data_IF_963315052132
#
_entry.id   IF_963315052132
#
_cell.length_a   1.000
_cell.length_b   1.000
_cell.length_c   1.000
_cell.angle_alpha   90.00
_cell.angle_beta   90.00
_cell.angle_gamma   90.00
#
_symmetry.space_group_name_H-M   'P 1'
#
loop_
_entity.id
_entity.type
_entity.pdbx_description
1 polymer ?
#
# COMPACT_ATOMS: atom_id res chain seq x y z
N UNK A 1 -20.65 -25.17 -64.80
CA UNK A 1 -21.63 -25.75 -63.82
C UNK A 1 -21.88 -24.34 -63.06
N UNK A 2 -22.64 -24.38 -62.74
CA UNK A 2 -23.46 -23.05 -61.85
C UNK A 2 -22.48 -22.61 -60.70
N UNK A 3 -22.79 -21.64 -60.43
CA UNK A 3 -23.53 -20.46 -59.97
C UNK A 3 -23.55 -18.51 -59.50
N UNK A 4 -23.56 -17.69 -60.53
CA UNK A 4 -24.67 -16.82 -59.58
C UNK A 4 -24.33 -15.79 -58.90
N UNK A 5 -23.59 -14.69 -59.02
CA UNK A 5 -24.72 -13.33 -59.01
C UNK A 5 -25.09 -12.69 -57.86
N UNK A 6 -24.69 -11.48 -57.47
CA UNK A 6 -25.12 -10.32 -58.21
C UNK A 6 -24.24 -9.22 -57.20
N UNK A 7 -23.91 -8.18 -58.00
CA UNK A 7 -24.46 -6.54 -57.40
C UNK A 7 -25.39 -6.01 -56.91
N UNK A 8 -25.47 -4.84 -56.74
CA UNK A 8 -25.10 -3.75 -55.87
C UNK A 8 -25.77 -2.42 -55.58
N UNK A 9 -25.00 -1.25 -54.98
CA UNK A 9 -25.54 0.00 -54.16
C UNK A 9 -26.29 0.32 -53.15
N UNK A 10 -25.84 1.01 -52.46
CA UNK A 10 -26.03 3.19 -52.19
C UNK A 10 -26.48 3.17 -50.83
N UNK A 11 -25.53 3.87 -50.25
CA UNK A 11 -25.16 4.97 -49.18
C UNK A 11 -26.43 5.98 -49.67
N UNK A 12 -27.39 6.78 -48.67
CA UNK A 12 -26.67 7.26 -47.99
C UNK A 12 -26.75 8.18 -46.15
N UNK A 13 -26.36 8.98 -46.00
CA UNK A 13 -25.97 9.32 -44.78
C UNK A 13 -27.30 9.51 -44.18
N UNK A 14 -27.49 10.04 -42.70
CA UNK A 14 -28.37 11.07 -41.99
C UNK A 14 -27.88 11.47 -40.34
N UNK A 15 -28.46 13.37 -40.65
CA UNK A 15 -27.93 14.33 -39.85
C UNK A 15 -28.94 13.57 -38.35
N UNK A 16 -28.19 14.04 -37.20
CA UNK A 16 -29.22 13.99 -36.25
C UNK A 16 -29.35 15.79 -35.37
N UNK A 17 -30.05 16.84 -35.97
CA UNK A 17 -30.23 17.60 -35.62
C UNK A 17 -30.35 17.49 -34.00
N UNK A 18 -30.05 18.39 -33.26
CA UNK A 18 -30.26 19.18 -31.88
C UNK A 18 -31.81 19.66 -31.61
N UNK A 19 -32.38 19.12 -31.05
CA UNK A 19 -33.93 19.29 -30.69
C UNK A 19 -33.88 19.86 -29.14
N UNK A 20 -34.20 21.15 -29.10
CA UNK A 20 -34.57 21.86 -27.55
C UNK A 20 -36.07 21.91 -27.75
N UNK A 21 -36.69 21.10 -26.40
CA UNK A 21 -37.88 21.04 -26.13
C UNK A 21 -37.93 21.65 -24.76
N UNK A 22 -38.72 22.48 -24.69
CA UNK A 22 -39.52 22.70 -23.40
C UNK A 22 -40.67 22.52 -23.29
N UNK A 23 -40.44 21.98 -21.83
CA UNK A 23 -42.25 21.92 -21.55
C UNK A 23 -42.58 22.21 -19.74
N UNK A 24 -42.85 22.59 -19.15
CA UNK A 24 -43.42 23.33 -18.09
C UNK A 24 -44.54 21.66 -17.66
N UNK A 25 -44.15 21.77 -15.91
CA UNK A 25 -45.35 21.24 -15.27
C UNK A 25 -45.24 20.81 -13.76
N UNK A 26 -45.51 21.24 -13.40
CA UNK A 26 -46.07 21.28 -11.64
C UNK A 26 -45.58 20.36 -10.88
N UNK A 27 -45.36 20.86 -9.45
CA UNK A 27 -44.72 20.38 -8.37
C UNK A 27 -45.60 18.82 -7.86
N UNK A 28 -45.04 18.05 -7.29
CA UNK A 28 -45.58 17.43 -6.28
C UNK A 28 -44.13 17.31 -5.45
N UNK A 29 -44.33 17.44 -3.91
CA UNK A 29 -43.38 17.04 -2.64
C UNK A 29 -43.09 15.51 -2.63
N UNK A 30 -42.01 15.05 -2.47
CA UNK A 30 -40.90 14.24 -2.28
C UNK A 30 -39.59 14.65 -1.40
N UNK A 31 -39.95 13.55 -0.02
CA UNK A 31 -38.79 13.85 0.84
C UNK A 31 -37.39 13.50 0.25
N UNK A 32 -36.19 13.91 0.34
CA UNK A 32 -35.01 13.95 0.68
C UNK A 32 -34.72 12.80 0.94
N UNK A 33 -34.44 11.55 0.27
CA UNK A 33 -33.62 10.48 0.80
C UNK A 33 -32.29 10.74 0.80
N UNK A 34 -31.80 10.35 1.86
CA UNK A 34 -30.67 10.39 2.71
C UNK A 34 -29.51 9.60 1.98
N UNK A 35 -29.34 9.55 0.38
CA UNK A 35 -28.45 8.22 0.27
C UNK A 35 -27.67 8.91 -1.16
N UNK A 36 -27.43 10.17 -1.28
CA UNK A 36 -26.58 10.53 -2.53
C UNK A 36 -25.92 11.62 -2.43
N UNK A 37 -25.11 12.08 -1.48
CA UNK A 37 -23.66 12.91 -1.51
C UNK A 37 -22.60 12.22 -1.37
N UNK A 38 -22.25 11.62 -2.67
CA UNK A 38 -20.85 10.39 -2.25
C UNK A 38 -20.03 10.83 -3.10
N UNK A 39 -19.31 11.83 -3.15
CA UNK A 39 -18.40 12.55 -4.45
C UNK A 39 -17.48 13.53 -3.50
N UNK A 40 -16.33 13.57 -3.23
CA UNK A 40 -14.97 13.86 -3.25
C UNK A 40 -14.73 14.87 -1.87
N UNK A 41 -14.66 13.95 -1.22
CA UNK A 41 -13.51 14.51 0.53
C UNK A 41 -13.31 13.23 0.07
N UNK A 42 -11.78 13.71 0.60
CA UNK A 42 -10.78 13.31 0.99
C UNK A 42 -10.54 12.19 2.14
N UNK A 43 -11.36 11.33 2.71
CA UNK A 43 -11.78 10.31 3.66
C UNK A 43 -10.10 10.02 4.51
N UNK A 44 -10.19 11.09 5.21
CA UNK A 44 -8.64 10.65 6.63
C UNK A 44 -9.76 9.68 7.56
N UNK A 45 -10.17 8.86 7.62
CA UNK A 45 -10.77 8.23 8.73
C UNK A 45 -9.46 7.49 9.31
N UNK A 46 -9.22 7.96 10.90
CA UNK A 46 -8.63 7.37 11.61
C UNK A 46 -9.69 7.17 12.76
N UNK A 47 -10.48 6.81 13.13
CA UNK A 47 -11.68 5.89 13.37
C UNK A 47 -12.17 4.58 13.06
N UNK A 48 -12.70 3.40 13.49
CA UNK A 48 -13.45 2.66 13.07
C UNK A 48 -14.92 3.12 13.35
N UNK A 49 -15.52 2.67 11.71
CA UNK A 49 -16.78 3.23 11.88
C UNK A 49 -17.54 1.74 12.32
N UNK A 50 -18.17 1.48 13.31
CA UNK A 50 -18.84 0.05 12.98
C UNK A 50 -20.20 0.06 12.26
N UNK A 51 -20.31 0.21 11.30
CA UNK A 51 -21.47 -0.25 10.48
C UNK A 51 -21.75 -2.01 10.34
N UNK A 52 -22.59 -2.35 10.75
CA UNK A 52 -23.18 -3.72 10.56
C UNK A 52 -23.09 -4.27 8.52
N UNK A 53 -22.72 -4.82 8.20
CA UNK A 53 -22.70 -4.50 6.74
C UNK A 53 -22.48 -6.49 6.72
N UNK A 54 -23.22 -7.60 6.46
CA UNK A 54 -22.96 -8.48 6.13
C UNK A 54 -21.56 -8.96 4.97
N UNK A 55 -20.34 -8.75 5.28
CA UNK A 55 -19.76 -9.55 3.89
C UNK A 55 -18.88 -10.38 4.61
N UNK A 56 -19.03 -11.74 4.55
CA UNK A 56 -18.15 -13.18 4.53
C UNK A 56 -16.90 -12.98 4.14
N UNK A 57 -16.04 -11.90 4.83
CA UNK A 57 -14.74 -11.93 4.36
C UNK A 57 -14.10 -12.42 6.41
N UNK A 58 -14.15 -13.68 6.22
CA UNK A 58 -13.69 -14.42 7.69
C UNK A 58 -11.99 -13.86 7.56
N UNK A 59 -11.61 -12.93 7.98
CA UNK A 59 -9.99 -12.68 8.14
C UNK A 59 -9.88 -13.23 9.94
N UNK A 60 -9.54 -14.48 9.81
CA UNK A 60 -9.33 -14.74 10.83
C UNK A 60 -7.57 -14.57 11.55
N UNK A 61 -7.69 -13.70 12.02
CA UNK A 61 -6.65 -13.56 13.32
C UNK A 61 -5.01 -14.55 12.61
N UNK A 62 -3.73 -13.77 12.11
CA UNK A 62 -3.00 -14.24 12.43
C UNK A 62 -2.64 -15.50 13.34
N UNK A 63 -2.31 -16.65 12.86
CA UNK A 63 -1.59 -17.26 13.34
C UNK A 63 -0.10 -17.49 13.07
N UNK A 64 0.47 -16.28 14.23
CA UNK A 64 1.99 -15.88 14.03
C UNK A 64 2.90 -16.70 14.17
N UNK A 65 3.80 -17.46 12.85
CA UNK A 65 4.75 -18.07 12.87
C UNK A 65 6.21 -17.40 13.64
N UNK A 66 6.08 -17.39 14.67
CA UNK A 66 7.28 -17.06 15.52
C UNK A 66 8.64 -17.52 15.19
N UNK A 67 9.09 -17.70 14.18
CA UNK A 67 10.75 -18.33 13.32
C UNK A 67 11.78 -17.29 14.07
N UNK A 68 11.63 -16.50 14.31
CA UNK A 68 12.60 -15.08 15.05
C UNK A 68 12.87 -15.80 16.44
N UNK A 69 11.92 -16.16 17.20
CA UNK A 69 12.40 -16.45 18.79
C UNK A 69 13.50 -17.26 19.21
N UNK A 70 13.44 -18.32 18.35
CA UNK A 70 14.35 -19.52 18.76
C UNK A 70 15.98 -19.15 19.17
N UNK A 71 15.62 -19.38 20.24
CA UNK A 71 17.24 -19.38 20.99
C UNK A 71 18.42 -20.34 20.22
N UNK A 72 18.60 -20.22 18.91
CA UNK A 72 19.55 -21.51 18.37
C UNK A 72 21.20 -21.23 19.05
N UNK A 73 21.38 -22.13 19.39
CA UNK A 73 22.80 -22.66 19.41
C UNK A 73 23.67 -21.87 17.83
N UNK A 74 25.02 -21.92 18.15
CA UNK A 74 26.06 -21.82 17.31
C UNK A 74 25.86 -23.32 16.64
N UNK A 75 25.96 -24.24 16.98
CA UNK A 75 25.59 -25.94 16.22
C UNK A 75 24.33 -26.28 15.48
N UNK A 76 23.48 -25.66 16.13
CA UNK A 76 21.87 -25.60 15.91
C UNK A 76 21.98 -24.84 13.88
N UNK A 77 22.57 -23.87 14.29
CA UNK A 77 22.63 -23.30 12.93
C UNK A 77 23.25 -23.82 11.70
N UNK A 78 24.55 -24.63 12.51
CA UNK A 78 25.01 -25.31 11.27
C UNK A 78 24.82 -26.32 10.63
N UNK A 79 23.77 -27.32 11.69
CA UNK A 79 22.74 -28.20 11.37
C UNK A 79 22.01 -27.75 10.46
N UNK A 80 21.26 -26.41 11.06
CA UNK A 80 20.36 -26.10 9.76
C UNK A 80 20.63 -25.50 8.20
N UNK A 81 22.09 -24.86 8.37
CA UNK A 81 22.17 -24.53 7.04
C UNK A 81 23.27 -26.04 6.27
N UNK A 82 23.16 -26.80 6.63
CA UNK A 82 23.78 -28.10 5.96
C UNK A 82 22.02 -28.79 5.46
N UNK A 83 21.12 -28.68 6.57
CA UNK A 83 19.77 -28.92 5.75
C UNK A 83 19.41 -28.25 5.18
N UNK A 84 19.13 -27.14 4.85
CA UNK A 84 18.52 -25.98 4.08
C UNK A 84 19.40 -26.11 2.95
N UNK A 85 20.56 -26.35 2.49
CA UNK A 85 22.00 -27.00 1.04
C UNK A 85 21.35 -28.21 0.89
N UNK A 86 21.07 -29.15 1.41
CA UNK A 86 20.61 -30.14 1.19
C UNK A 86 19.19 -30.52 0.31
N UNK A 87 18.45 -29.65 0.17
CA UNK A 87 17.16 -29.16 -0.25
C UNK A 87 17.33 -28.37 -1.40
N UNK A 88 18.26 -27.75 -1.53
CA UNK A 88 18.57 -26.75 -2.75
C UNK A 88 18.71 -27.18 -3.73
N UNK A 89 18.09 -26.95 -5.45
CA UNK A 89 18.59 -27.61 -6.43
C UNK A 89 19.28 -26.64 -7.05
N UNK A 90 19.95 -25.64 -6.65
CA UNK A 90 20.58 -24.76 -7.45
C UNK A 90 21.88 -23.46 -6.62
N UNK A 91 22.53 -22.73 -6.76
CA UNK A 91 23.96 -22.43 -6.48
C UNK A 91 23.51 -21.27 -5.39
N UNK A 92 22.21 -21.25 -5.05
CA UNK A 92 22.20 -20.03 -3.70
C UNK A 92 22.27 -21.03 -2.41
N UNK A 93 23.33 -21.49 -2.17
CA UNK A 93 23.94 -21.52 -0.74
C UNK A 93 23.80 -20.98 0.57
N UNK A 94 23.64 -21.48 1.52
CA UNK A 94 24.09 -20.54 2.57
C UNK A 94 25.54 -20.96 3.19
N UNK A 95 26.26 -19.97 3.20
CA UNK A 95 27.50 -20.19 4.13
C UNK A 95 27.68 -19.88 5.19
N UNK A 96 28.09 -20.85 6.51
CA UNK A 96 28.70 -20.59 7.47
C UNK A 96 30.19 -19.96 8.00
N UNK A 97 30.12 -18.65 8.42
CA UNK A 97 31.42 -17.93 8.67
C UNK A 97 32.22 -18.83 9.65
N UNK A 98 33.85 -18.49 9.99
CA UNK A 98 34.63 -18.50 11.41
C UNK A 98 33.69 -17.74 12.76
N UNK A 99 33.04 -16.70 12.33
CA UNK A 99 32.40 -16.01 13.67
C UNK A 99 30.83 -16.46 14.09
N UNK A 100 30.62 -17.84 13.51
CA UNK A 100 29.51 -18.22 13.88
C UNK A 100 28.06 -17.02 13.16
N UNK A 101 28.52 -16.59 12.03
CA UNK A 101 27.15 -15.93 11.65
C UNK A 101 27.48 -16.64 10.00
N UNK A 102 26.82 -16.49 9.31
CA UNK A 102 26.31 -17.25 8.23
C UNK A 102 25.80 -16.02 7.23
N UNK A 103 25.91 -16.38 5.69
CA UNK A 103 25.75 -15.78 4.81
C UNK A 103 24.73 -16.69 3.77
N UNK A 104 23.74 -16.15 2.89
CA UNK A 104 23.10 -16.53 2.05
C UNK A 104 22.31 -15.60 1.04
N UNK A 105 21.36 -16.09 0.64
CA UNK A 105 20.74 -15.62 -0.65
C UNK A 105 19.35 -15.66 -0.18
N UNK A 106 18.34 -14.48 -0.57
CA UNK A 106 17.15 -14.22 0.07
C UNK A 106 16.71 -13.27 -1.70
N UNK A 107 15.18 -14.03 -1.77
CA UNK A 107 14.31 -13.14 -3.20
C UNK A 107 13.53 -12.61 -2.56
N UNK A 108 13.34 -11.38 -2.75
CA UNK A 108 12.70 -10.28 -2.44
C UNK A 108 11.60 -9.39 -4.02
N UNK A 109 10.37 -10.23 -3.89
CA UNK A 109 9.14 -9.25 -5.25
C UNK A 109 9.40 -8.04 -4.80
N UNK A 110 9.33 -7.27 -5.46
CA UNK A 110 9.25 -5.65 -5.63
C UNK A 110 6.92 -5.52 -5.91
N UNK A 111 6.43 -4.75 -5.06
CA UNK A 111 4.93 -4.54 -5.66
C UNK A 111 4.97 -3.06 -4.89
N UNK A 112 5.16 -1.85 -5.28
CA UNK A 112 5.25 -0.75 -5.14
C UNK A 112 3.95 0.02 -5.95
N UNK A 113 3.16 0.91 -5.58
CA UNK A 113 2.39 1.65 -6.02
C UNK A 113 3.46 3.14 -7.25
N UNK A 114 2.26 3.80 -8.09
CA UNK A 114 2.96 4.41 -8.72
C UNK A 114 2.85 5.95 -8.49
N UNK A 115 3.72 6.58 -9.11
CA UNK A 115 4.79 6.60 -9.53
C UNK A 115 6.34 6.91 -8.43
N UNK A 116 7.43 6.36 -8.56
CA UNK A 116 8.10 6.54 -7.22
C UNK A 116 8.96 7.49 -7.81
N UNK A 117 9.55 8.43 -6.95
CA UNK A 117 10.84 8.98 -7.32
C UNK A 117 11.99 8.44 -7.88
N UNK A 118 12.78 8.89 -8.52
CA UNK A 118 14.06 8.54 -8.66
C UNK A 118 14.92 9.51 -9.25
N UNK A 119 16.31 9.09 -9.02
CA UNK A 119 17.55 10.53 -9.65
C UNK A 119 17.97 9.88 -11.11
N UNK A 120 17.65 10.55 -11.72
CA UNK A 120 18.53 10.77 -12.95
C UNK A 120 19.66 10.59 -12.90
N UNK A 121 19.62 9.13 -13.90
CA UNK A 121 20.86 8.43 -14.03
C UNK A 121 22.09 9.72 -14.49
N UNK A 122 23.70 9.86 -14.18
CA UNK A 122 24.28 10.57 -13.92
C UNK A 122 24.89 10.10 -15.87
N UNK A 123 24.31 10.84 -16.89
CA UNK A 123 25.26 10.27 -18.18
C UNK A 123 26.38 11.52 -17.67
N UNK A 124 27.74 10.42 -17.78
CA UNK A 124 28.83 11.34 -18.48
C UNK A 124 29.09 11.83 -19.54
N UNK A 125 29.27 13.44 -19.31
CA UNK A 125 29.85 13.95 -20.50
C UNK A 125 30.24 15.35 -20.18
N UNK A 126 31.24 15.34 -20.39
CA UNK A 126 32.52 16.67 -20.19
C UNK A 126 31.70 18.34 -19.83
N UNK A 127 32.44 18.97 -19.12
CA UNK A 127 32.47 20.33 -18.49
C UNK A 127 31.84 21.40 -20.02
N UNK A 128 31.03 21.97 -19.43
CA UNK A 128 30.90 23.32 -20.14
C UNK A 128 29.66 24.48 -19.14
N UNK A 129 30.56 25.61 -19.07
CA UNK A 129 29.76 26.51 -18.14
C UNK A 129 28.32 27.06 -17.52
N UNK A 130 27.45 26.98 -16.93
CA UNK A 130 27.13 28.39 -16.50
C UNK A 130 26.07 28.05 -15.70
N UNK A 131 25.69 28.88 -14.48
CA UNK A 131 24.88 29.47 -13.77
C UNK A 131 24.25 27.84 -12.20
N UNK A 132 24.43 28.61 -11.58
CA UNK A 132 24.10 28.07 -10.30
C UNK A 132 22.70 28.80 -10.13
N UNK A 133 21.68 28.30 -10.73
CA UNK A 133 20.28 28.28 -10.31
C UNK A 133 19.67 27.00 -8.87
N UNK A 134 19.60 27.34 -7.82
CA UNK A 134 18.80 26.47 -6.76
C UNK A 134 18.18 24.83 -7.50
N UNK A 135 19.13 24.20 -7.38
CA UNK A 135 18.84 23.35 -8.28
C UNK A 135 17.65 22.22 -7.35
N UNK A 136 16.42 22.33 -7.64
CA UNK A 136 15.13 21.41 -7.68
C UNK A 136 15.30 20.21 -8.62
N UNK A 137 16.20 19.22 -8.19
CA UNK A 137 16.26 18.13 -8.00
C UNK A 137 15.39 17.39 -9.45
N UNK A 138 15.30 17.78 -10.65
CA UNK A 138 13.97 17.04 -11.55
C UNK A 138 14.28 15.83 -11.33
N UNK A 139 13.01 15.03 -10.35
CA UNK A 139 12.70 13.91 -10.10
C UNK A 139 11.66 13.42 -11.40
N UNK A 140 12.29 12.64 -11.88
CA UNK A 140 11.58 11.75 -12.70
C UNK A 140 11.22 10.46 -12.32
N UNK A 141 9.94 10.45 -12.41
CA UNK A 141 8.84 9.23 -11.80
C UNK A 141 9.28 7.90 -12.83
N UNK A 142 10.38 7.02 -12.40
CA UNK A 142 10.61 5.80 -13.18
C UNK A 142 9.82 4.87 -12.79
N UNK A 143 8.96 3.83 -13.61
CA UNK A 143 7.96 2.57 -13.55
C UNK A 143 9.21 1.73 -13.57
N UNK A 144 9.45 1.26 -11.97
CA UNK A 144 9.63 -0.08 -11.53
C UNK A 144 8.85 -1.43 -12.75
N UNK A 145 9.21 -2.07 -13.00
CA UNK A 145 8.92 -3.41 -14.26
C UNK A 145 8.11 -3.68 -13.22
N UNK A 146 6.72 -4.40 -13.34
CA UNK A 146 5.72 -5.48 -12.87
C UNK A 146 6.44 -6.33 -12.86
N UNK A 147 6.68 -6.65 -11.21
CA UNK A 147 6.97 -8.04 -11.15
C UNK A 147 8.27 -8.45 -11.02
N UNK A 148 8.92 -7.07 -10.76
CA UNK A 148 10.46 -7.00 -10.44
C UNK A 148 10.86 -7.51 -9.21
N UNK A 149 11.99 -8.32 -9.41
CA UNK A 149 12.76 -9.39 -8.15
C UNK A 149 13.97 -9.19 -8.38
N UNK A 150 14.41 -9.69 -7.04
CA UNK A 150 16.01 -9.36 -6.48
C UNK A 150 16.39 -10.56 -5.82
N UNK A 151 17.49 -11.32 -5.72
CA UNK A 151 18.45 -12.21 -5.16
C UNK A 151 18.99 -10.62 -4.64
N UNK A 152 19.40 -11.27 -3.15
CA UNK A 152 20.46 -9.96 -2.22
C UNK A 152 21.16 -11.39 -1.81
N UNK A 153 22.11 -11.10 -2.02
CA UNK A 153 23.14 -11.89 -0.77
C UNK A 153 23.63 -11.17 0.33
N UNK A 154 22.77 -11.95 1.22
CA UNK A 154 22.90 -11.00 2.67
C UNK A 154 23.58 -12.25 4.15
N UNK A 155 24.17 -10.87 5.07
CA UNK A 155 24.37 -11.56 6.69
C UNK A 155 22.98 -12.03 7.42
N UNK A 156 23.84 -13.05 7.92
CA UNK A 156 22.36 -13.41 9.21
C UNK A 156 22.11 -12.22 10.03
N UNK A 157 22.93 -11.32 9.85
CA UNK A 157 22.73 -10.13 10.96
C UNK A 157 22.08 -8.76 10.55
N UNK A 158 21.58 -8.89 8.55
CA UNK A 158 21.02 -7.92 8.39
C UNK A 158 19.95 -8.01 8.41
N UNK A 159 19.09 -6.54 9.22
CA UNK A 159 18.18 -6.33 9.38
C UNK A 159 17.07 -6.18 8.46
N UNK A 160 16.09 -6.62 8.22
CA UNK A 160 14.45 -5.95 7.44
C UNK A 160 14.61 -4.21 6.94
N UNK A 161 15.16 -3.49 7.98
CA UNK A 161 15.68 -2.15 7.78
C UNK A 161 16.54 -1.98 6.69
N UNK A 162 17.64 -2.89 6.94
CA UNK A 162 18.91 -2.81 5.99
C UNK A 162 18.51 -2.95 4.48
N UNK A 163 17.82 -4.40 4.49
CA UNK A 163 17.16 -4.94 3.34
C UNK A 163 16.44 -3.92 2.27
N UNK A 164 15.19 -3.32 3.06
CA UNK A 164 14.92 -2.41 2.35
C UNK A 164 15.58 -1.00 2.22
N UNK A 165 16.55 -0.40 2.46
CA UNK A 165 17.44 0.33 2.30
C UNK A 165 18.11 -0.01 1.30
N UNK A 166 18.78 -1.00 1.29
CA UNK A 166 19.71 -1.37 -0.05
C UNK A 166 18.64 -1.42 -1.09
N UNK A 167 17.43 -2.33 -1.16
CA UNK A 167 16.80 -2.47 -2.34
C UNK A 167 16.40 -1.50 -2.96
N UNK A 168 16.02 -0.25 -2.19
CA UNK A 168 15.45 1.15 -2.74
C UNK A 168 16.46 2.38 -3.67
N UNK A 169 17.57 2.07 -2.61
CA UNK A 169 19.11 2.50 -3.31
C UNK A 169 19.53 2.25 -4.37
N UNK A 170 19.12 0.73 -5.11
CA UNK A 170 19.52 -0.28 -5.96
C UNK A 170 18.17 0.44 -7.08
N UNK A 171 17.38 -0.03 -6.69
CA UNK A 171 16.30 1.35 -8.02
C UNK A 171 16.02 2.68 -7.57
N UNK A 172 17.22 3.14 -7.47
CA UNK A 172 16.95 4.46 -7.35
C UNK A 172 15.94 4.85 -6.90
N UNK A 173 15.44 4.35 -5.82
CA UNK A 173 14.11 5.01 -4.67
C UNK A 173 14.11 5.94 -3.86
N UNK A 174 14.14 7.15 -4.25
CA UNK A 174 14.54 8.67 -3.34
C UNK A 174 13.54 8.56 -2.19
N UNK A 175 12.18 7.93 -1.98
CA UNK A 175 11.14 8.12 -1.49
C UNK A 175 11.82 7.37 0.38
N UNK A 176 11.39 7.70 1.30
CA UNK A 176 11.44 7.46 2.49
C UNK A 176 11.67 6.43 2.79
N UNK A 177 12.34 5.59 3.17
CA UNK A 177 12.51 3.89 3.23
C UNK A 177 11.65 3.87 4.43
N UNK A 178 10.55 4.50 5.68
CA UNK A 178 10.10 4.47 6.13
C UNK A 178 8.43 4.26 6.28
N UNK A 179 8.00 4.61 4.36
CA UNK A 179 7.08 4.16 3.44
C UNK A 179 7.11 3.15 2.98
N UNK A 180 7.69 2.04 3.03
CA UNK A 180 8.05 0.95 2.51
C UNK A 180 8.20 -0.55 3.93
N UNK A 181 7.75 -1.45 3.67
CA UNK A 181 7.83 -2.45 4.47
C UNK A 181 8.05 -4.04 3.39
N UNK A 182 9.08 -4.82 4.53
CA UNK A 182 9.25 -5.62 4.01
C UNK A 182 8.47 -7.00 4.55
N UNK A 183 7.53 -7.60 3.51
CA UNK A 183 6.33 -8.79 4.19
C UNK A 183 7.10 -10.05 3.66
N UNK A 184 6.68 -11.00 4.77
CA UNK A 184 6.50 -12.26 4.39
C UNK A 184 5.19 -12.76 4.43
N UNK A 185 5.11 -13.79 2.89
CA UNK A 185 3.82 -14.15 2.45
C UNK A 185 4.20 -15.79 2.19
N UNK A 186 3.34 -16.29 3.08
CA UNK A 186 3.67 -18.09 2.95
C UNK A 186 1.81 -18.62 2.74
N UNK A 187 1.65 -19.91 1.92
CA UNK A 187 0.77 -20.21 1.13
C UNK A 187 0.66 -21.50 2.00
N UNK A 188 -0.47 -22.04 2.59
CA UNK A 188 -1.01 -23.52 3.35
C UNK A 188 -2.43 -23.46 2.89
N UNK A 189 -3.09 -24.33 3.14
CA UNK A 189 -4.12 -25.31 3.05
C UNK A 189 -4.95 -24.26 1.57
N UNK A 190 -4.03 -24.15 0.30
CA UNK A 190 -4.70 -22.98 -0.52
C UNK A 190 -5.02 -21.78 0.09
N UNK A 191 -4.64 -21.03 1.01
CA UNK A 191 -5.11 -20.13 1.58
C UNK A 191 -3.46 -19.02 1.75
N UNK A 192 -3.25 -17.90 0.95
CA UNK A 192 -2.49 -16.89 0.93
C UNK A 192 -2.34 -16.08 2.63
N UNK A 193 -1.43 -16.08 3.41
CA UNK A 193 -0.89 -15.54 4.38
C UNK A 193 0.05 -14.30 4.32
N UNK A 194 -0.24 -13.30 4.82
CA UNK A 194 1.28 -12.09 4.82
C UNK A 194 0.87 -11.26 6.01
N UNK A 195 2.47 -11.28 6.19
CA UNK A 195 2.64 -10.37 7.80
C UNK A 195 4.19 -9.52 7.16
N UNK A 196 3.44 -8.34 8.34
CA UNK A 196 5.02 -7.32 8.17
C UNK A 196 5.97 -8.14 9.01
N UNK A 197 7.26 -8.03 8.63
CA UNK A 197 8.45 -8.20 8.92
C UNK A 197 8.83 -7.24 9.61
N UNK A 198 9.08 -7.09 11.01
CA UNK A 198 9.73 -5.77 12.01
C UNK A 198 10.95 -5.42 11.13
N UNK A 199 11.63 -4.12 11.25
CA UNK A 199 12.67 -3.42 11.16
C UNK A 199 13.67 -3.75 11.46
N UNK A 200 13.54 -4.62 12.43
CA UNK A 200 14.61 -5.23 13.26
C UNK A 200 14.72 -6.76 13.42
N UNK A 201 13.91 -7.38 12.55
CA UNK A 201 14.17 -9.09 12.76
C UNK A 201 15.13 -9.26 11.81
N UNK A 202 15.43 -10.57 11.38
CA UNK A 202 16.54 -10.93 10.61
C UNK A 202 15.87 -11.41 9.25
N UNK A 203 16.22 -11.13 8.20
CA UNK A 203 15.32 -11.93 6.97
C UNK A 203 15.74 -13.56 6.80
N UNK A 204 17.05 -13.31 6.37
CA UNK A 204 18.30 -14.31 6.15
C UNK A 204 17.78 -15.67 7.41
N UNK A 205 17.83 -14.89 8.47
CA UNK A 205 17.34 -16.32 9.67
C UNK A 205 16.04 -16.53 9.55
N UNK A 206 14.86 -15.56 9.47
CA UNK A 206 13.60 -16.41 8.95
C UNK A 206 13.64 -17.20 7.46
N UNK A 207 14.73 -16.77 6.97
CA UNK A 207 14.53 -17.65 5.35
C UNK A 207 15.30 -19.15 6.54
N UNK A 208 16.30 -19.17 6.58
CA UNK A 208 16.68 -20.63 7.08
C UNK A 208 16.23 -21.19 7.86
N UNK A 209 15.11 -20.51 8.75
CA UNK A 209 14.15 -21.37 9.40
C UNK A 209 13.05 -21.86 8.92
N UNK A 210 12.80 -21.03 7.69
CA UNK A 210 11.19 -21.76 6.69
C UNK A 210 11.98 -22.79 5.70
N UNK A 211 12.90 -22.43 5.50
CA UNK A 211 13.87 -23.25 4.37
C UNK A 211 13.58 -22.52 2.87
N UNK A 212 13.86 -23.83 2.13
CA UNK A 212 14.65 -23.04 0.66
C UNK A 212 12.67 -22.46 -0.21
N UNK A 213 11.82 -23.57 0.03
CA UNK A 213 10.61 -23.33 -0.57
C UNK A 213 9.82 -21.87 -0.73
N UNK A 214 9.34 -21.23 -2.12
CA UNK A 214 9.14 -20.03 -1.54
C UNK A 214 7.26 -20.44 -1.74
N UNK A 215 6.92 -21.39 -1.47
CA UNK A 215 5.13 -21.65 -1.00
C UNK A 215 5.58 -21.26 0.62
N UNK A 216 6.65 -21.61 1.36
CA UNK A 216 6.82 -21.68 2.67
C UNK A 216 6.63 -20.84 3.15
N UNK A 217 8.02 -19.47 2.67
CA UNK A 217 8.39 -18.22 2.64
C UNK A 217 8.53 -17.22 1.60
N UNK A 218 8.21 -16.57 1.13
CA UNK A 218 8.60 -15.72 0.26
C UNK A 218 8.27 -13.71 0.56
N UNK A 219 9.43 -13.26 0.47
CA UNK A 219 9.43 -11.62 0.62
C UNK A 219 9.07 -11.03 -0.39
N UNK A 220 7.76 -10.00 -0.05
CA UNK A 220 7.48 -9.06 -0.73
C UNK A 220 8.06 -7.35 -0.29
N UNK A 221 8.57 -6.71 -1.16
CA UNK A 221 8.53 -5.18 -0.63
C UNK A 221 7.38 -4.43 -1.46
N UNK A 222 6.90 -3.98 -0.24
CA UNK A 222 5.59 -3.11 -0.40
C UNK A 222 5.49 -1.53 0.32
N UNK A 223 4.44 -0.58 -0.26
CA UNK A 223 3.96 0.44 0.39
C UNK A 223 3.32 -0.12 2.27
N UNK A 224 3.98 0.59 2.88
CA UNK A 224 3.48 0.72 4.34
C UNK A 224 1.96 1.18 4.08
N UNK A 225 0.80 0.58 4.10
CA UNK A 225 -0.09 0.73 3.86
C UNK A 225 -1.03 0.66 5.54
N UNK A 226 -0.38 0.36 6.48
CA UNK A 226 -0.88 -0.20 8.04
C UNK A 226 -1.41 0.95 8.62
N UNK A 227 -1.75 2.49 7.80
CA UNK A 227 -2.13 3.94 8.85
C UNK A 227 -0.75 4.49 9.75
N UNK A 228 0.22 3.43 10.85
CA UNK A 228 1.16 3.95 11.12
C UNK A 228 1.97 5.07 10.17
N UNK A 229 1.98 6.09 10.24
CA UNK A 229 2.69 7.48 10.24
C UNK A 229 3.73 7.56 10.76
N UNK A 230 5.45 7.26 10.32
CA UNK A 230 6.28 7.30 11.08
C UNK A 230 6.56 8.81 11.25
N UNK A 231 5.78 9.52 12.19
CA UNK A 231 6.31 10.94 12.86
C UNK A 231 7.33 11.25 12.73
N UNK A 232 8.86 10.41 12.87
CA UNK A 232 10.06 10.94 13.10
C UNK A 232 10.27 11.25 12.20
N UNK A 233 10.27 11.09 10.86
CA UNK A 233 10.37 11.06 9.71
C UNK A 233 10.46 12.64 9.26
N UNK A 234 9.57 13.61 9.88
CA UNK A 234 8.49 14.99 9.47
C UNK A 234 9.65 15.81 9.80
N UNK A 235 9.90 16.74 9.85
CA UNK A 235 10.76 18.20 10.28
C UNK A 235 10.17 18.49 11.16
N UNK A 236 10.41 19.30 12.50
CA UNK A 236 9.61 20.36 13.15
C UNK A 236 8.40 21.12 12.46
N UNK A 237 8.67 22.25 11.59
CA UNK A 237 7.78 22.89 10.95
C UNK A 237 6.37 22.05 9.90
N UNK A 238 6.77 20.79 9.55
CA UNK A 238 5.85 19.88 8.97
C UNK A 238 5.03 19.32 10.38
N UNK A 239 5.67 18.70 10.97
CA UNK A 239 4.88 17.90 12.21
C UNK A 239 3.86 19.39 12.77
N UNK A 240 4.95 20.67 13.06
CA UNK A 240 3.83 22.08 13.67
C UNK A 240 2.25 22.07 12.24
N UNK A 241 2.76 21.72 11.29
CA UNK A 241 1.35 21.89 10.37
C UNK A 241 0.50 20.89 10.27
N UNK A 242 1.01 19.97 10.45
CA UNK A 242 -0.55 18.90 10.51
C UNK A 242 -0.82 18.55 12.16
N UNK A 243 -0.24 19.07 13.36
CA UNK A 243 -0.82 19.63 14.29
C UNK A 243 -1.79 20.68 14.01
N UNK A 244 -1.82 21.69 12.97
CA UNK A 244 -2.77 22.71 13.28
C UNK A 244 -3.82 22.18 12.28
N UNK A 245 -3.71 21.66 11.31
CA UNK A 245 -4.74 20.93 10.51
C UNK A 245 -5.12 20.34 10.81
N UNK A 246 -5.18 19.34 12.05
CA UNK A 246 -5.69 18.21 12.82
C UNK A 246 -6.56 19.23 13.86
N UNK A 247 -6.31 20.11 14.49
CA UNK A 247 -6.84 21.39 15.34
C UNK A 247 -8.09 21.90 14.78
N UNK A 248 -7.72 22.28 13.35
CA UNK A 248 -8.94 22.78 12.45
C UNK A 248 -9.53 21.75 12.48
N UNK A 249 -9.74 21.02 12.01
CA UNK A 249 -10.64 19.83 11.52
C UNK A 249 -11.27 19.20 12.54
N UNK A 250 -10.88 19.11 14.09
CA UNK A 250 -11.17 18.49 15.42
C UNK A 250 -12.43 20.26 15.21
N UNK A 251 -12.06 21.11 15.48
CA UNK A 251 -12.91 22.41 16.06
C UNK A 251 -13.67 22.59 15.01
N UNK A 252 -14.11 21.88 13.28
CA UNK A 252 -15.03 21.77 12.42
C UNK A 252 -16.16 20.69 13.06
N UNK A 253 -15.60 19.61 13.42
CA UNK A 253 -15.60 18.18 13.34
C UNK A 253 -16.82 19.00 14.87
N UNK A 254 -16.51 19.57 15.80
CA UNK A 254 -17.20 19.86 17.06
C UNK A 254 -18.29 20.58 16.76
N UNK A 255 -17.83 21.56 15.96
CA UNK A 255 -18.83 22.40 15.10
C UNK A 255 -20.28 21.63 14.65
N UNK A 256 -19.65 20.79 13.64
CA UNK A 256 -21.05 19.90 13.13
C UNK A 256 -21.84 19.32 14.15
N UNK A 257 -21.17 19.25 15.32
CA UNK A 257 -21.81 17.71 16.34
C UNK A 257 -22.77 19.06 17.33
N UNK A 258 -22.11 19.76 17.80
CA UNK A 258 -22.75 21.00 18.24
C UNK A 258 -24.07 21.43 17.49
N UNK A 259 -24.31 21.91 16.54
CA UNK A 259 -25.26 22.47 15.46
C UNK A 259 -25.93 21.11 15.28
N UNK A 260 -25.74 19.94 14.97
CA UNK A 260 -26.56 18.90 14.66
C UNK A 260 -27.32 18.29 15.86
N UNK A 261 -26.80 18.88 17.34
CA UNK A 261 -27.36 18.36 18.37
C UNK A 261 -28.26 19.46 19.30
N UNK A 262 -28.15 21.03 18.38
CA UNK A 262 -29.12 22.13 18.10
C UNK A 262 -30.18 21.72 17.70
N UNK A 263 -29.93 21.39 16.25
CA UNK A 263 -31.16 21.38 15.67
C UNK A 263 -31.97 20.22 16.17
N UNK A 264 -31.37 18.80 16.53
CA UNK A 264 -32.11 17.63 17.38
C UNK A 264 -32.64 17.84 18.49
N UNK A 265 -32.39 18.82 19.37
CA UNK A 265 -33.15 19.55 20.61
C UNK A 265 -34.43 20.46 20.01
N UNK A 266 -34.11 21.62 19.50
CA UNK A 266 -35.51 21.96 18.58
C UNK A 266 -36.10 21.40 18.20
N UNK A 267 -36.28 20.28 17.27
CA UNK A 267 -37.25 19.52 16.75
C UNK A 267 -38.14 19.14 18.03
N UNK A 268 -37.38 18.02 18.71
CA UNK A 268 -38.10 17.69 19.85
C UNK A 268 -38.82 18.66 20.90
N UNK A 269 -38.50 19.94 21.28
CA UNK A 269 -39.01 20.93 21.52
C UNK A 269 -40.24 21.08 21.01
N UNK A 270 -40.03 21.72 19.85
CA UNK A 270 -41.36 21.88 18.87
C UNK A 270 -42.79 20.72 18.72
N UNK A 271 -42.09 19.18 18.68
CA UNK A 271 -42.53 18.38 18.84
C UNK A 271 -43.28 18.35 20.28
N UNK A 272 -43.31 18.52 21.58
CA UNK A 272 -43.58 18.55 22.58
C UNK A 272 -44.12 19.65 22.69
N UNK A 273 -44.12 20.61 22.40
CA UNK A 273 -44.92 21.65 22.35
C UNK A 273 -46.33 21.97 21.49
N UNK A 274 -46.45 20.61 20.61
CA UNK A 274 -47.67 20.17 19.63
C UNK A 274 -48.66 19.28 20.30
N UNK A 275 -48.13 18.31 21.68
CA UNK A 275 -48.89 17.27 21.75
C UNK A 275 -49.06 17.90 23.80
N UNK A 276 -50.89 18.60 22.80
CA UNK A 276 -51.57 18.85 24.25
C UNK A 276 -52.10 17.37 24.70
N UNK A 277 -51.84 17.47 26.40
CA UNK A 277 -52.68 16.33 26.73
C UNK A 277 -53.97 16.51 26.73
N UNK A 278 -54.85 15.29 25.80
CA UNK A 278 -55.67 15.05 26.12
C UNK A 278 -56.87 14.50 27.03
#
# INVERSE_FOLDING_TARGET
MSNAASDTEKSPSFEMTWGSSTSSGYCSDEEPNSEFEQYFTAKTSFFPNTRKANVTAKVKQDEQIEWGKQDLTTTDFQQKVKEYNAQINSNLFMNMNKDGSYTGFIKVQFKLARPVSVTPPKKGGSDAGARKASGVKRRTSFYLPKDASKHLHISSRTSAREVIEALLKKFTVVDNPGKFALFERSERHDQVYIRKVSDNECPLRLRLCAGPNEKVLSYVLKENETGEVNWHAFSMPELKNFQRMLQREEEEHVKQIVQRYALARTKMQDALAGSTPG
#
